data_IF_936952208669
#
_entry.id   IF_936952208669
#
_cell.length_a   1.000
_cell.length_b   1.000
_cell.length_c   1.000
_cell.angle_alpha   90.00
_cell.angle_beta   90.00
_cell.angle_gamma   90.00
#
_symmetry.space_group_name_H-M   'P 1'
#
loop_
_entity.id
_entity.type
_entity.pdbx_description
1 polymer ?
#
# COMPACT_ATOMS: atom_id res chain seq x y z
N UNK A 1 -24.25 68.01 14.59
CA UNK A 1 -24.64 67.07 13.70
C UNK A 1 -23.59 67.06 12.55
N UNK A 2 -22.66 66.38 12.02
CA UNK A 2 -22.92 64.63 12.51
C UNK A 2 -21.51 64.11 11.76
N UNK A 3 -20.70 63.86 12.31
CA UNK A 3 -19.63 62.55 12.50
C UNK A 3 -20.21 61.36 11.68
N UNK A 4 -19.44 60.58 11.36
CA UNK A 4 -18.56 60.27 10.54
C UNK A 4 -18.72 58.63 9.44
N UNK A 5 -18.34 58.10 8.49
CA UNK A 5 -17.70 57.10 8.21
C UNK A 5 -16.82 57.10 6.44
N UNK A 6 -15.62 57.29 6.71
CA UNK A 6 -14.82 56.13 5.95
C UNK A 6 -15.43 54.88 5.71
N UNK A 7 -15.44 54.14 4.63
CA UNK A 7 -15.67 52.73 4.62
C UNK A 7 -14.73 52.28 3.27
N UNK A 8 -13.89 51.75 4.06
CA UNK A 8 -12.67 50.90 2.90
C UNK A 8 -13.52 49.45 2.77
N UNK A 9 -14.03 49.44 1.19
CA UNK A 9 -14.43 48.55 0.58
C UNK A 9 -13.35 47.04 1.08
N UNK A 10 -13.22 46.27 1.73
CA UNK A 10 -12.28 44.83 1.61
C UNK A 10 -12.39 44.36 0.81
N UNK A 11 -11.43 43.98 -0.19
CA UNK A 11 -11.15 43.17 -1.46
C UNK A 11 -11.55 41.21 -0.53
N UNK A 12 -12.59 41.07 -0.21
CA UNK A 12 -12.59 39.25 -0.14
C UNK A 12 -11.84 38.64 -0.95
N UNK A 13 -10.43 38.19 -0.45
CA UNK A 13 -10.06 36.92 -1.49
C UNK A 13 -10.70 35.81 -1.14
N UNK A 14 -11.37 35.45 -1.97
CA UNK A 14 -11.46 34.15 -2.17
C UNK A 14 -9.86 33.45 -1.88
N UNK A 15 -9.95 32.79 -0.62
CA UNK A 15 -9.14 31.90 -0.19
C UNK A 15 -9.58 30.71 -1.59
N UNK A 16 -9.05 30.99 -2.19
CA UNK A 16 -8.67 29.78 -3.40
C UNK A 16 -8.62 28.76 -2.90
N UNK A 17 -8.71 27.47 -2.58
CA UNK A 17 -8.67 25.99 -1.91
C UNK A 17 -8.54 25.55 -3.59
N UNK A 18 -7.20 25.84 -4.02
CA UNK A 18 -6.48 25.03 -4.84
C UNK A 18 -7.22 23.61 -4.80
N UNK A 19 -8.00 22.89 -6.11
CA UNK A 19 -8.60 22.10 -5.76
C UNK A 19 -7.46 21.22 -6.70
N UNK A 20 -6.34 21.07 -6.19
CA UNK A 20 -5.49 20.15 -6.44
C UNK A 20 -6.17 18.79 -5.60
N UNK A 21 -7.29 18.22 -6.64
CA UNK A 21 -7.02 16.88 -6.82
C UNK A 21 -5.82 15.85 -6.22
N UNK A 22 -5.96 14.87 -5.44
CA UNK A 22 -4.64 14.25 -5.39
C UNK A 22 -3.91 13.69 -5.99
N UNK A 23 -2.55 13.70 -6.26
CA UNK A 23 -1.76 13.83 -7.98
C UNK A 23 -1.85 12.16 -8.08
N UNK A 24 -2.34 11.88 -9.20
CA UNK A 24 -2.40 10.41 -9.16
C UNK A 24 -1.11 9.50 -8.57
N UNK A 25 -1.86 8.87 -7.62
CA UNK A 25 -1.00 8.21 -6.86
C UNK A 25 -0.31 6.87 -7.68
N UNK A 26 0.89 7.08 -8.24
CA UNK A 26 1.73 5.26 -9.12
C UNK A 26 1.83 4.50 -8.03
N UNK A 27 0.79 3.91 -7.50
CA UNK A 27 1.10 2.34 -6.98
C UNK A 27 1.85 1.71 -7.79
N UNK A 28 2.45 1.59 -8.88
CA UNK A 28 3.05 1.23 -9.17
C UNK A 28 4.61 1.37 -9.75
N UNK A 29 5.44 2.65 -8.47
CA UNK A 29 6.52 3.25 -8.96
C UNK A 29 7.43 2.49 -8.10
N UNK A 30 7.46 1.30 -7.57
CA UNK A 30 8.58 0.38 -6.63
C UNK A 30 8.90 -0.94 -7.93
N UNK A 31 7.23 -0.95 -8.63
CA UNK A 31 7.22 -2.00 -9.76
C UNK A 31 8.21 -1.56 -10.95
N UNK A 32 7.87 0.17 -11.10
CA UNK A 32 8.66 0.55 -12.60
C UNK A 32 9.94 0.49 -12.32
N UNK A 33 10.69 0.72 -11.08
CA UNK A 33 11.95 0.62 -10.95
C UNK A 33 12.28 -0.92 -11.35
N UNK A 34 12.12 -1.77 -11.37
CA UNK A 34 11.84 -2.83 -11.46
C UNK A 34 11.04 -3.79 -13.29
N UNK A 35 10.59 -2.87 -13.45
CA UNK A 35 9.62 -3.27 -14.70
C UNK A 35 10.99 -3.28 -16.40
N UNK A 36 11.97 -2.89 -15.96
CA UNK A 36 13.08 -3.54 -16.56
C UNK A 36 13.69 -5.03 -16.96
N UNK A 37 12.95 -5.90 -15.45
CA UNK A 37 13.51 -7.32 -15.39
C UNK A 37 11.67 -8.13 -15.62
N UNK A 38 10.73 -7.27 -16.55
CA UNK A 38 9.93 -7.90 -16.63
C UNK A 38 10.12 -8.27 -17.68
N UNK A 39 10.92 -7.38 -18.90
CA UNK A 39 11.32 -8.05 -20.33
C UNK A 39 12.44 -8.47 -20.20
N UNK A 40 13.27 -9.76 -19.27
CA UNK A 40 13.72 -10.27 -20.08
C UNK A 40 14.12 -10.99 -20.74
N UNK A 41 12.94 -12.03 -21.13
CA UNK A 41 12.64 -11.70 -22.82
C UNK A 41 12.04 -11.13 -22.80
N UNK A 42 12.65 -10.46 -24.53
CA UNK A 42 11.41 -9.69 -25.01
C UNK A 42 10.24 -9.97 -25.52
N UNK A 43 9.68 -8.92 -26.15
CA UNK A 43 8.06 -9.39 -26.90
C UNK A 43 8.40 -10.35 -27.82
N UNK A 44 8.79 -11.42 -27.07
CA UNK A 44 9.60 -12.67 -28.44
C UNK A 44 8.36 -13.75 -28.39
N UNK A 45 8.52 -14.52 -29.46
CA UNK A 45 7.90 -15.73 -29.93
C UNK A 45 8.36 -16.84 -28.88
N UNK A 46 9.30 -16.62 -27.95
CA UNK A 46 9.77 -17.84 -26.66
C UNK A 46 8.77 -17.73 -25.73
N UNK A 47 8.53 -16.49 -25.67
CA UNK A 47 7.58 -15.58 -24.07
C UNK A 47 6.42 -16.24 -24.51
N UNK A 48 5.99 -16.35 -25.47
CA UNK A 48 4.28 -16.73 -26.10
C UNK A 48 4.50 -18.07 -25.93
N UNK A 49 5.63 -18.43 -26.37
CA UNK A 49 5.21 -20.21 -26.41
C UNK A 49 5.69 -21.20 -25.07
N UNK A 50 6.59 -20.02 -24.28
CA UNK A 50 6.74 -20.88 -22.40
C UNK A 50 5.32 -20.67 -21.98
N UNK A 51 4.60 -19.83 -22.44
CA UNK A 51 3.51 -19.77 -21.61
C UNK A 51 2.46 -20.51 -21.84
N UNK A 52 2.23 -20.75 -23.59
CA UNK A 52 1.84 -22.00 -23.78
C UNK A 52 1.99 -23.25 -23.43
N UNK A 53 3.21 -23.71 -23.48
CA UNK A 53 3.67 -24.64 -22.65
C UNK A 53 3.25 -24.56 -21.10
N UNK A 54 3.40 -23.62 -20.34
CA UNK A 54 3.11 -23.32 -18.95
C UNK A 54 1.87 -24.06 -18.26
N UNK A 55 0.79 -23.50 -19.39
CA UNK A 55 -0.31 -23.76 -19.18
C UNK A 55 -1.09 -24.97 -19.41
N UNK A 56 -0.46 -25.61 -20.74
CA UNK A 56 -0.59 -26.58 -20.97
C UNK A 56 0.02 -27.74 -19.89
N UNK A 57 1.33 -28.25 -19.57
CA UNK A 57 1.58 -28.91 -18.48
C UNK A 57 0.74 -28.32 -16.88
N UNK A 58 0.21 -27.44 -16.73
CA UNK A 58 -0.38 -27.08 -15.63
C UNK A 58 -1.93 -28.01 -15.87
N UNK A 59 -2.51 -28.63 -16.69
CA UNK A 59 -3.87 -28.66 -16.59
C UNK A 59 -3.99 -30.18 -16.18
N UNK A 60 -4.55 -30.70 -15.50
CA UNK A 60 -5.12 -32.46 -15.62
C UNK A 60 -4.98 -33.46 -16.81
N UNK A 61 -5.38 -32.44 -17.94
CA UNK A 61 -5.96 -33.04 -18.89
C UNK A 61 -4.33 -33.44 -19.47
N UNK A 62 -3.54 -32.90 -19.28
CA UNK A 62 -2.21 -33.70 -19.99
C UNK A 62 -1.59 -34.57 -19.38
N UNK A 63 -1.71 -34.96 -17.98
CA UNK A 63 -1.49 -36.13 -17.40
C UNK A 63 -2.47 -37.90 -17.92
N UNK A 64 -3.93 -37.21 -18.10
CA UNK A 64 -5.05 -37.86 -18.64
C UNK A 64 -4.05 -38.49 -20.28
N UNK A 65 -4.01 -37.33 -21.16
CA UNK A 65 -3.26 -37.40 -22.57
C UNK A 65 -2.30 -38.99 -22.22
N UNK A 66 -0.97 -37.91 -21.69
CA UNK A 66 -0.22 -38.86 -21.91
C UNK A 66 -0.31 -40.30 -21.34
N UNK A 67 -0.91 -40.48 -19.94
CA UNK A 67 -1.48 -42.37 -19.76
C UNK A 67 -2.32 -42.28 -20.69
N UNK A 68 -2.79 -42.27 -21.68
CA UNK A 68 -3.89 -42.34 -22.77
C UNK A 68 -2.87 -43.57 -23.71
N UNK A 69 -2.11 -42.21 -23.95
CA UNK A 69 -1.00 -42.36 -25.42
C UNK A 69 0.20 -43.64 -25.26
N UNK A 70 0.58 -44.05 -23.80
CA UNK A 70 1.42 -44.95 -23.11
C UNK A 70 0.55 -46.34 -22.98
N UNK A 71 -0.73 -46.08 -22.74
CA UNK A 71 -1.42 -47.13 -22.13
C UNK A 71 -1.80 -47.84 -24.19
N UNK A 72 -2.04 -46.94 -24.55
CA UNK A 72 -1.97 -47.55 -26.19
C UNK A 72 -1.12 -47.92 -26.71
N UNK A 73 0.27 -47.35 -26.60
CA UNK A 73 1.20 -48.08 -27.05
C UNK A 73 1.78 -49.19 -26.82
N UNK A 74 1.43 -49.68 -25.20
CA UNK A 74 1.36 -50.69 -24.74
C UNK A 74 0.54 -51.65 -25.21
N UNK A 75 -1.17 -51.55 -25.40
CA UNK A 75 -1.70 -52.23 -25.99
C UNK A 75 -1.32 -53.02 -27.64
N UNK A 76 -1.06 -51.46 -28.12
CA UNK A 76 -0.87 -51.93 -29.40
C UNK A 76 0.50 -53.38 -29.89
N UNK A 77 1.34 -53.18 -28.81
CA UNK A 77 2.87 -53.95 -29.17
C UNK A 77 2.23 -55.47 -28.42
N UNK A 78 1.59 -55.39 -27.25
CA UNK A 78 1.21 -56.15 -26.43
C UNK A 78 0.27 -57.47 -27.59
N UNK A 79 -0.86 -56.65 -28.19
CA UNK A 79 -1.59 -57.46 -28.85
C UNK A 79 -0.81 -58.02 -30.01
N UNK A 80 0.39 -57.85 -30.55
CA UNK A 80 1.13 -58.40 -31.92
C UNK A 80 0.69 -57.75 -32.51
N UNK A 81 0.15 -56.73 -33.00
CA UNK A 81 -0.29 -55.79 -33.83
C UNK A 81 0.72 -55.20 -34.75
N UNK A 82 1.80 -54.77 -34.05
CA UNK A 82 3.08 -54.38 -34.90
C UNK A 82 3.90 -54.94 -33.69
N UNK A 83 4.79 -55.62 -33.61
CA UNK A 83 5.70 -56.13 -32.56
C UNK A 83 7.47 -55.09 -32.87
N UNK A 84 7.13 -54.06 -32.53
CA UNK A 84 8.26 -52.59 -32.94
C UNK A 84 8.98 -52.54 -31.50
N UNK A 85 7.89 -52.58 -29.81
CA UNK A 85 8.67 -53.16 -28.92
C UNK A 85 7.95 -54.02 -27.85
N UNK A 86 9.05 -54.92 -28.25
CA UNK A 86 8.40 -56.47 -27.09
C UNK A 86 8.75 -56.15 -25.83
N UNK A 87 8.14 -56.76 -24.78
CA UNK A 87 8.48 -56.96 -23.92
C UNK A 87 10.16 -57.30 -23.47
N UNK A 88 11.04 -56.17 -22.47
CA UNK A 88 10.63 -55.41 -22.07
C UNK A 88 10.53 -54.06 -22.30
N UNK A 89 9.62 -53.77 -23.13
CA UNK A 89 9.93 -52.18 -23.77
C UNK A 89 10.60 -51.33 -23.89
N UNK A 90 11.83 -51.83 -24.54
CA UNK A 90 13.51 -50.58 -24.55
C UNK A 90 13.00 -49.43 -25.14
N UNK A 91 12.35 -49.11 -26.63
CA UNK A 91 11.98 -48.20 -26.86
C UNK A 91 11.31 -47.04 -26.28
N UNK A 92 10.53 -47.98 -25.42
CA UNK A 92 9.52 -46.39 -24.41
C UNK A 92 10.50 -46.25 -23.29
N UNK A 93 11.16 -47.51 -22.73
CA UNK A 93 11.72 -46.60 -21.97
C UNK A 93 12.89 -45.75 -22.06
N UNK A 94 13.63 -45.68 -23.26
CA UNK A 94 14.49 -45.22 -23.94
C UNK A 94 13.67 -43.49 -23.91
N UNK A 95 12.75 -43.70 -24.61
CA UNK A 95 11.89 -42.53 -24.94
C UNK A 95 11.60 -41.76 -23.50
N UNK A 96 10.98 -42.42 -22.81
CA UNK A 96 11.05 -41.73 -20.97
C UNK A 96 12.12 -41.34 -20.32
N UNK A 97 13.63 -41.70 -20.68
CA UNK A 97 14.50 -41.75 -20.02
C UNK A 97 15.42 -39.96 -20.53
N UNK A 98 15.24 -40.46 -21.96
CA UNK A 98 15.42 -38.82 -22.84
C UNK A 98 14.71 -37.75 -22.62
N UNK A 99 13.65 -38.42 -22.00
CA UNK A 99 12.18 -37.06 -21.65
C UNK A 99 12.56 -36.74 -20.52
N UNK A 100 13.13 -37.31 -19.61
CA UNK A 100 13.53 -36.88 -18.30
C UNK A 100 14.82 -36.26 -18.22
N UNK A 101 15.52 -36.62 -19.04
CA UNK A 101 17.55 -35.91 -19.20
C UNK A 101 17.14 -34.71 -19.84
N UNK A 102 16.21 -34.24 -20.74
CA UNK A 102 15.94 -32.97 -21.36
C UNK A 102 14.85 -32.48 -20.28
N UNK A 103 13.57 -32.55 -19.76
CA UNK A 103 12.98 -31.97 -18.65
C UNK A 103 13.63 -31.60 -17.77
N UNK A 104 14.91 -32.40 -17.27
CA UNK A 104 15.65 -31.54 -15.92
C UNK A 104 16.41 -30.13 -16.06
N UNK A 105 16.88 -29.79 -17.07
CA UNK A 105 17.53 -28.02 -17.70
C UNK A 105 16.44 -27.64 -17.80
N UNK A 106 15.60 -27.94 -18.54
CA UNK A 106 14.23 -26.44 -19.01
C UNK A 106 13.92 -26.45 -17.47
N UNK A 107 13.58 -27.30 -16.76
CA UNK A 107 12.93 -26.95 -15.44
C UNK A 107 13.71 -26.17 -14.74
N UNK A 108 15.17 -26.58 -14.40
CA UNK A 108 16.35 -25.63 -13.94
C UNK A 108 16.21 -24.26 -14.54
N UNK A 109 16.34 -24.01 -16.05
CA UNK A 109 15.65 -22.64 -16.50
C UNK A 109 14.97 -22.07 -16.08
N UNK A 110 13.51 -22.59 -16.00
CA UNK A 110 12.44 -22.33 -15.73
C UNK A 110 12.31 -21.79 -14.20
N UNK A 111 12.70 -22.61 -13.10
CA UNK A 111 13.10 -22.35 -11.99
C UNK A 111 13.41 -21.17 -11.71
N UNK A 112 15.13 -20.68 -12.41
CA UNK A 112 15.96 -20.17 -12.46
C UNK A 112 15.35 -18.84 -12.53
N UNK A 113 14.46 -18.60 -13.98
CA UNK A 113 13.72 -17.16 -14.07
C UNK A 113 12.55 -17.26 -13.15
N UNK A 114 11.96 -18.36 -12.48
CA UNK A 114 10.69 -17.82 -11.51
C UNK A 114 11.21 -17.47 -10.35
N UNK A 115 12.43 -17.71 -9.60
CA UNK A 115 13.37 -17.17 -8.57
C UNK A 115 13.43 -15.61 -8.58
N UNK A 116 14.35 -15.51 -10.27
CA UNK A 116 14.79 -13.64 -10.25
C UNK A 116 13.05 -13.03 -10.78
N UNK A 117 12.12 -13.63 -10.71
CA UNK A 117 10.90 -12.46 -10.84
C UNK A 117 10.39 -12.36 -9.47
N UNK A 118 10.30 -13.65 -8.74
CA UNK A 118 10.06 -13.49 -7.37
C UNK A 118 10.80 -13.12 -6.36
N UNK A 119 12.15 -12.67 -6.57
CA UNK A 119 13.16 -11.95 -6.20
C UNK A 119 12.79 -9.91 -6.48
N UNK A 120 12.50 -9.95 -7.51
CA UNK A 120 12.33 -8.76 -7.85
C UNK A 120 10.90 -8.09 -7.66
N UNK A 121 10.15 -8.98 -7.35
CA UNK A 121 8.78 -8.58 -6.60
C UNK A 121 9.18 -8.57 -4.97
N UNK A 122 9.39 -9.70 -4.14
CA UNK A 122 10.28 -9.10 -2.99
C UNK A 122 11.25 -7.89 -3.14
N UNK A 123 11.95 -7.49 -3.68
CA UNK A 123 12.39 -6.38 -3.67
C UNK A 123 11.76 -4.72 -3.45
N UNK A 124 10.68 -4.95 -4.35
CA UNK A 124 9.74 -4.29 -4.65
C UNK A 124 8.95 -3.73 -3.22
N UNK A 125 8.63 -4.93 -2.69
CA UNK A 125 7.94 -4.98 -1.82
C UNK A 125 8.44 -4.82 -0.46
N UNK A 126 9.71 -4.72 -0.12
CA UNK A 126 10.54 -4.28 0.57
C UNK A 126 10.52 -2.61 0.37
N UNK A 127 11.20 -2.17 -0.08
CA UNK A 127 11.10 -0.57 -0.69
C UNK A 127 9.42 -0.36 -0.23
N UNK A 128 8.14 -0.70 -0.99
CA UNK A 128 7.09 -0.16 -0.36
C UNK A 128 6.91 -0.50 1.29
N UNK A 129 7.13 -1.29 1.70
CA UNK A 129 6.85 -1.12 3.20
C UNK A 129 7.83 -0.65 4.27
N UNK A 130 9.35 -0.35 3.76
CA UNK A 130 9.70 0.41 3.79
C UNK A 130 9.35 2.57 3.93
N UNK A 131 8.80 2.41 2.43
CA UNK A 131 8.08 3.93 2.69
C UNK A 131 6.96 3.99 3.23
N UNK A 132 6.19 2.56 3.69
CA UNK A 132 5.03 2.81 4.40
C UNK A 132 5.31 3.36 5.79
N UNK A 133 6.22 2.35 6.35
CA UNK A 133 7.25 2.75 7.64
C UNK A 133 7.39 4.32 7.88
N UNK A 134 8.24 4.85 6.98
CA UNK A 134 8.34 6.32 7.11
C UNK A 134 7.84 7.13 7.55
N UNK A 135 6.28 7.28 5.91
CA UNK A 135 5.29 8.15 5.96
C UNK A 135 4.45 7.62 7.37
N UNK A 136 4.19 6.11 8.01
CA UNK A 136 3.50 6.19 9.54
C UNK A 136 4.53 7.05 10.51
N UNK A 137 5.62 6.67 10.62
CA UNK A 137 6.16 7.79 11.35
C UNK A 137 6.45 9.34 11.55
N UNK A 138 6.42 10.05 10.45
CA UNK A 138 5.72 11.02 10.09
C UNK A 138 4.28 11.37 10.27
N UNK A 139 3.37 10.71 10.19
CA UNK A 139 2.45 11.08 10.89
C UNK A 139 2.14 10.74 11.94
N UNK A 140 2.74 10.17 12.92
CA UNK A 140 2.33 9.99 14.21
C UNK A 140 3.58 11.12 14.58
N UNK A 141 4.69 11.50 14.67
CA UNK A 141 5.14 13.14 14.58
C UNK A 141 4.45 14.21 14.86
N UNK A 142 3.95 14.83 13.26
CA UNK A 142 2.66 15.16 13.28
C UNK A 142 1.34 15.16 14.23
N UNK A 143 1.33 14.16 14.38
CA UNK A 143 -0.21 13.72 15.58
C UNK A 143 0.80 14.17 16.77
N UNK A 144 1.18 13.88 16.76
CA UNK A 144 2.34 14.60 18.46
C UNK A 144 2.58 15.81 18.52
N UNK A 145 2.69 16.26 18.01
CA UNK A 145 3.13 17.89 17.43
C UNK A 145 1.76 18.48 17.78
N UNK A 146 0.16 17.90 16.85
CA UNK A 146 -0.85 18.84 16.97
C UNK A 146 -1.66 18.63 18.12
N UNK A 147 -1.31 16.91 19.11
CA UNK A 147 -1.71 17.08 20.46
C UNK A 147 -1.32 17.91 21.63
N UNK A 148 -0.03 18.25 21.42
CA UNK A 148 0.89 18.61 22.12
C UNK A 148 0.44 20.58 22.42
N UNK A 149 0.16 20.86 20.91
CA UNK A 149 -0.70 22.43 20.73
C UNK A 149 -1.84 22.74 21.01
N UNK A 150 -2.73 21.17 21.05
CA UNK A 150 -3.80 21.30 21.55
C UNK A 150 -4.34 21.37 22.84
N UNK A 151 -2.90 20.81 23.50
CA UNK A 151 -3.33 20.47 24.97
C UNK A 151 -2.44 22.30 25.48
N UNK A 152 -2.27 22.46 25.21
CA UNK A 152 -1.18 24.05 25.16
C UNK A 152 -2.63 24.80 24.88
N UNK A 153 -3.32 25.13 24.16
CA UNK A 153 -4.61 25.80 23.58
C UNK A 153 -5.65 25.55 24.95
N UNK A 154 -5.87 24.22 25.61
CA UNK A 154 -6.36 24.03 26.68
C UNK A 154 -6.01 24.42 28.01
N UNK A 155 -4.56 24.93 28.41
CA UNK A 155 -4.33 24.86 29.19
C UNK A 155 -3.93 26.65 29.10
N UNK A 156 -4.40 27.75 28.15
CA UNK A 156 -4.26 28.95 28.16
C UNK A 156 -6.05 29.45 28.51
N UNK A 157 -6.78 28.48 27.58
CA UNK A 157 -8.26 28.43 27.86
C UNK A 157 -8.58 28.66 29.31
N UNK A 158 -8.07 27.99 30.19
CA UNK A 158 -7.97 28.10 31.64
C UNK A 158 -7.58 28.85 33.02
N UNK A 159 -6.41 29.28 32.15
CA UNK A 159 -5.60 30.25 33.08
C UNK A 159 -6.52 31.66 32.44
N UNK A 160 -6.95 31.91 30.99
CA UNK A 160 -7.79 32.82 31.18
C UNK A 160 -9.29 32.89 31.62
N UNK A 161 -9.70 31.63 31.92
CA UNK A 161 -10.77 31.43 32.97
C UNK A 161 -10.92 31.56 34.15
N UNK A 162 -9.17 31.57 34.51
CA UNK A 162 -8.94 32.05 36.53
C UNK A 162 -8.85 33.45 36.38
N UNK A 163 -8.54 33.45 35.51
CA UNK A 163 -8.00 35.72 35.33
C UNK A 163 -9.08 36.32 35.37
N UNK A 164 -9.93 35.70 34.35
CA UNK A 164 -11.84 36.52 34.60
C UNK A 164 -12.16 36.03 35.74
N UNK A 165 -12.30 35.01 36.89
CA UNK A 165 -12.95 34.64 37.80
C UNK A 165 -12.94 35.48 38.59
N UNK A 166 -10.95 35.98 38.94
CA UNK A 166 -9.92 36.85 39.40
C UNK A 166 -10.79 38.39 39.53
N UNK A 167 -10.41 39.10 37.85
CA UNK A 167 -11.34 40.32 37.69
C UNK A 167 -12.53 40.52 38.43
N UNK A 168 -13.43 39.26 38.61
CA UNK A 168 -15.04 39.02 38.37
C UNK A 168 -14.72 39.22 40.38
N UNK A 169 -13.96 38.59 40.83
CA UNK A 169 -14.37 38.68 42.22
C UNK A 169 -13.95 40.43 42.95
N UNK A 170 -12.81 40.64 42.35
CA UNK A 170 -11.94 41.94 42.27
C UNK A 170 -12.78 43.22 42.51
N UNK A 171 -13.65 42.76 41.39
CA UNK A 171 -14.25 43.97 40.92
C UNK A 171 -15.88 43.87 42.02
N UNK A 172 -16.16 42.74 42.14
CA UNK A 172 -17.09 42.51 43.39
C UNK A 172 -16.94 42.80 44.36
N UNK A 173 -15.53 42.54 45.35
CA UNK A 173 -14.85 43.17 46.62
C UNK A 173 -15.09 44.78 46.55
N UNK A 174 -14.01 45.18 45.42
CA UNK A 174 -14.34 46.91 45.40
C UNK A 174 -15.69 47.49 45.26
N UNK A 175 -16.65 46.70 44.67
CA UNK A 175 -18.11 47.47 44.28
C UNK A 175 -18.60 47.31 45.88
N UNK A 176 -18.39 46.43 46.64
CA UNK A 176 -19.07 46.41 48.33
C UNK A 176 -18.18 47.51 48.51
N UNK A 177 -16.71 47.74 48.49
CA UNK A 177 -16.13 48.36 49.16
C UNK A 177 -16.54 49.94 49.08
N UNK A 178 -17.28 50.51 47.50
CA UNK A 178 -17.51 51.44 47.31
C UNK A 178 -18.88 51.70 47.83
N UNK A 179 -19.95 50.66 47.62
CA UNK A 179 -21.44 50.40 48.44
C UNK A 179 -21.48 50.93 49.84
N UNK A 180 -20.23 50.45 50.63
CA UNK A 180 -19.92 50.51 52.23
C UNK A 180 -19.88 52.19 52.41
N UNK A 181 -19.09 52.51 51.83
CA UNK A 181 -18.31 54.01 51.82
C UNK A 181 -19.40 55.23 51.41
N UNK A 182 -20.07 54.71 50.63
CA UNK A 182 -21.29 55.52 50.08
C UNK A 182 -22.75 55.66 50.97
N UNK A 183 -23.15 54.18 51.74
CA UNK A 183 -24.48 53.92 52.05
C UNK A 183 -24.18 54.02 53.23
N UNK A 184 -22.98 54.20 54.55
CA UNK A 184 -22.61 54.20 55.95
C UNK A 184 -23.89 55.63 56.28
N UNK A 185 -25.28 54.95 57.37
CA UNK A 185 -26.04 56.41 57.32
C UNK A 185 -25.03 57.18 58.49
N UNK A 186 -25.54 59.00 58.55
CA UNK A 186 -24.96 59.55 59.36
C UNK A 186 -25.13 59.03 60.79
N UNK A 187 -24.23 59.20 61.71
CA UNK A 187 -24.05 58.92 63.26
C UNK A 187 -23.98 60.23 63.79
N UNK A 188 -25.34 60.63 64.29
CA UNK A 188 -25.79 61.59 64.54
C UNK A 188 -24.58 62.04 66.00
N UNK A 189 -24.42 62.72 66.39
CA UNK A 189 -23.51 63.73 67.53
C UNK A 189 -23.77 62.91 69.02
#
# INVERSE_FOLDING_TARGET
MTAPAHHPAHPAHPVALSAEGPLPTDHLRFHRRHAHLAPTFGTDRFALRAEAFARFFGTPLFLGAQTLIVATWIFINVLGIAKFDLYPFILLNLAFSLQAAYAAPLILLAQTRQAARDKSHAEADAQHREALAIANEQRQSIAAQSAAQVLELLQQNTLLTEQTRELTARIEALTVEIHQRFVAPPVKP
#
